data_IF_362546766568
#
_entry.id   IF_362546766568
#
_cell.length_a   1.000
_cell.length_b   1.000
_cell.length_c   1.000
_cell.angle_alpha   90.00
_cell.angle_beta   90.00
_cell.angle_gamma   90.00
#
_symmetry.space_group_name_H-M   'P 1'
#
loop_
_entity.id
_entity.type
_entity.pdbx_description
1 polymer ?
#
# COMPACT_ATOMS: atom_id res chain seq x y z
N UNK A 1 -22.44 4.29 11.70
CA UNK A 1 -21.92 4.34 13.07
C UNK A 1 -20.59 3.58 13.37
N UNK A 2 -21.04 1.72 13.58
CA UNK A 2 -20.38 0.95 14.06
C UNK A 2 -19.58 0.37 13.18
N UNK A 3 -19.82 0.69 11.39
CA UNK A 3 -18.60 0.78 10.70
C UNK A 3 -17.34 1.45 11.23
N UNK A 4 -17.74 3.10 11.42
CA UNK A 4 -16.54 3.89 11.71
C UNK A 4 -15.77 3.91 13.05
N UNK A 5 -16.79 3.08 14.18
CA UNK A 5 -15.94 2.52 14.97
C UNK A 5 -15.07 1.47 15.02
N UNK A 6 -15.24 0.35 14.09
CA UNK A 6 -14.36 -0.59 14.18
C UNK A 6 -13.72 -0.22 13.24
N UNK A 7 -13.63 0.86 11.92
CA UNK A 7 -12.42 1.19 11.32
C UNK A 7 -11.37 2.21 11.90
N UNK A 8 -11.91 2.63 13.28
CA UNK A 8 -10.61 3.38 14.12
C UNK A 8 -9.90 2.22 14.84
N UNK A 9 -10.88 1.09 15.43
CA UNK A 9 -10.14 0.34 16.16
C UNK A 9 -9.29 -1.02 15.02
N UNK A 10 -9.08 -0.72 13.76
CA UNK A 10 -8.50 -1.49 12.77
C UNK A 10 -7.41 -0.52 12.55
N UNK A 11 -7.84 1.01 12.61
CA UNK A 11 -6.30 2.09 12.19
C UNK A 11 -5.68 1.59 12.92
N UNK A 12 -6.24 2.15 14.71
CA UNK A 12 -5.31 1.63 15.74
C UNK A 12 -4.46 0.53 16.20
N UNK A 13 -4.98 -0.12 15.44
CA UNK A 13 -4.33 -2.10 15.91
C UNK A 13 -2.97 -1.53 14.92
N UNK A 14 -3.19 -0.79 13.78
CA UNK A 14 -2.05 -0.89 12.82
C UNK A 14 -1.33 0.14 13.09
N UNK A 15 -1.64 1.32 13.58
CA UNK A 15 -0.53 2.26 14.46
C UNK A 15 0.48 1.86 15.64
N UNK A 16 -0.38 0.62 16.35
CA UNK A 16 0.46 -0.37 17.57
C UNK A 16 1.38 -0.87 16.91
N UNK A 17 1.54 -1.00 15.64
CA UNK A 17 2.54 -2.13 14.77
C UNK A 17 3.67 -1.21 14.40
N UNK A 18 4.35 -0.13 14.99
CA UNK A 18 5.44 0.64 14.56
C UNK A 18 6.13 0.74 13.53
N UNK A 19 7.09 -0.82 13.99
CA UNK A 19 7.99 -1.01 12.78
C UNK A 19 7.83 -1.34 11.45
N UNK A 20 6.69 -2.44 11.26
CA UNK A 20 5.66 -2.57 9.99
C UNK A 20 5.90 -1.22 9.34
N UNK A 21 5.08 -0.79 9.85
CA UNK A 21 4.61 0.72 9.26
C UNK A 21 6.10 1.77 8.95
N UNK A 22 6.68 1.57 9.68
CA UNK A 22 8.24 2.21 9.24
C UNK A 22 8.55 1.98 8.15
N UNK A 23 8.58 0.10 8.35
CA UNK A 23 9.33 -0.03 7.08
C UNK A 23 8.67 -0.18 5.47
N UNK A 24 7.60 -0.12 5.83
CA UNK A 24 6.64 -0.73 4.63
C UNK A 24 7.08 1.06 4.37
N UNK A 25 7.19 2.42 4.72
CA UNK A 25 6.99 3.32 4.38
C UNK A 25 8.51 3.55 3.82
N UNK A 26 9.49 3.34 4.66
CA UNK A 26 10.84 3.87 4.51
C UNK A 26 11.35 3.36 3.29
N UNK A 27 11.62 1.78 3.24
CA UNK A 27 12.08 0.76 2.10
C UNK A 27 11.78 1.61 0.98
N UNK A 28 10.76 1.40 0.61
CA UNK A 28 10.60 2.51 -1.21
C UNK A 28 11.14 3.75 -1.23
N UNK A 29 10.97 4.30 -0.25
CA UNK A 29 11.56 5.90 -0.04
C UNK A 29 12.89 5.78 -0.08
N UNK A 30 13.46 4.54 0.54
CA UNK A 30 15.46 4.99 0.65
C UNK A 30 15.40 4.00 -1.07
N UNK A 31 14.81 2.89 -1.49
CA UNK A 31 15.56 2.60 -2.80
C UNK A 31 14.87 3.55 -3.93
N UNK A 32 14.04 4.80 -3.46
CA UNK A 32 13.49 5.85 -4.40
C UNK A 32 15.06 6.89 -4.84
N UNK A 33 15.42 7.09 -3.68
CA UNK A 33 16.46 7.82 -3.34
C UNK A 33 18.19 7.35 -3.78
N UNK A 34 18.33 5.71 -4.00
CA UNK A 34 19.23 5.47 -3.78
C UNK A 34 19.20 5.34 -5.80
N UNK A 35 18.00 4.93 -5.93
CA UNK A 35 18.44 4.33 -7.40
C UNK A 35 18.11 6.10 -8.46
N UNK A 36 17.74 7.01 -7.84
CA UNK A 36 18.09 8.21 -8.55
C UNK A 36 19.16 8.90 -7.75
N UNK A 37 20.52 9.24 -6.58
CA UNK A 37 20.80 9.91 -6.11
C UNK A 37 21.87 10.82 -6.95
N UNK A 38 22.19 10.12 -8.13
CA UNK A 38 23.07 11.21 -9.01
C UNK A 38 22.12 12.03 -9.81
N UNK A 39 20.74 11.61 -9.85
CA UNK A 39 19.77 12.61 -10.76
C UNK A 39 19.47 14.12 -10.11
N UNK A 40 19.27 13.73 -8.83
CA UNK A 40 18.66 14.96 -7.79
C UNK A 40 19.16 16.50 -8.35
N UNK A 41 20.56 16.59 -8.62
CA UNK A 41 20.80 18.06 -9.10
C UNK A 41 20.46 18.01 -10.49
N UNK A 42 20.28 17.21 -11.20
CA UNK A 42 19.80 17.80 -12.88
C UNK A 42 18.76 17.48 -12.99
N UNK A 43 17.51 17.11 -12.09
CA UNK A 43 15.95 17.33 -12.10
C UNK A 43 15.79 18.08 -10.72
N UNK A 44 16.78 19.33 -10.60
CA UNK A 44 16.14 19.98 -9.47
C UNK A 44 14.85 21.05 -9.70
N UNK A 45 14.16 20.55 -9.05
CA UNK A 45 12.63 21.16 -9.08
C UNK A 45 11.99 20.66 -10.40
N UNK A 46 12.03 19.78 -11.10
CA UNK A 46 11.42 19.23 -12.58
C UNK A 46 10.59 18.15 -11.91
N UNK A 47 8.50 18.74 -11.85
CA UNK A 47 7.86 18.13 -11.52
C UNK A 47 7.51 16.76 -12.59
N UNK A 48 7.87 17.28 -13.79
CA UNK A 48 7.26 16.44 -14.50
C UNK A 48 8.26 15.15 -14.62
N UNK A 49 9.39 15.24 -15.20
CA UNK A 49 10.39 13.97 -15.36
C UNK A 49 10.00 13.75 -13.15
N UNK A 50 9.79 14.21 -12.13
CA UNK A 50 10.05 13.19 -11.31
C UNK A 50 8.77 13.02 -10.94
N UNK A 51 7.25 12.86 -11.75
CA UNK A 51 5.84 12.52 -11.62
C UNK A 51 6.22 10.75 -12.34
N UNK A 52 6.60 11.10 -13.15
CA UNK A 52 6.98 9.58 -14.28
C UNK A 52 7.71 8.92 -12.94
N UNK A 53 8.74 9.33 -12.38
CA UNK A 53 9.31 8.10 -11.58
C UNK A 53 8.34 7.86 -10.32
N UNK A 54 8.24 8.73 -9.79
CA UNK A 54 7.23 8.70 -8.44
C UNK A 54 5.90 7.68 -8.74
N UNK A 55 5.13 7.69 -10.49
CA UNK A 55 3.92 6.55 -10.97
C UNK A 55 4.37 5.59 -10.16
N UNK A 56 5.94 4.41 -10.46
CA UNK A 56 5.76 3.05 -10.12
C UNK A 56 6.01 3.00 -8.88
N UNK A 57 6.43 3.83 -8.46
CA UNK A 57 6.84 3.65 -6.99
C UNK A 57 5.73 3.91 -5.76
N UNK A 58 4.62 4.84 -6.20
CA UNK A 58 3.27 5.04 -5.56
C UNK A 58 2.23 3.25 -6.12
N UNK A 59 2.69 2.77 -7.39
CA UNK A 59 1.89 1.19 -7.52
C UNK A 59 2.57 0.52 -6.83
N UNK A 60 3.74 0.40 -6.41
CA UNK A 60 4.26 -0.36 -5.73
C UNK A 60 3.78 -0.67 -3.85
N UNK A 61 3.61 0.65 -3.24
CA UNK A 61 4.01 0.81 -2.15
C UNK A 61 1.90 0.82 -2.11
N UNK A 62 1.33 1.19 -3.13
CA UNK A 62 -0.33 0.66 -2.96
C UNK A 62 -0.72 -0.48 -3.39
N UNK A 63 0.22 -1.49 -4.39
CA UNK A 63 0.47 -3.23 -4.31
C UNK A 63 0.50 -3.55 -2.39
N UNK A 64 2.08 -3.13 -2.32
CA UNK A 64 2.00 -3.96 -1.25
C UNK A 64 1.31 -3.58 0.37
N UNK A 65 0.41 -2.42 0.30
CA UNK A 65 -0.46 -2.18 1.32
C UNK A 65 -1.66 -3.22 1.49
N UNK A 66 -2.02 -3.34 -0.07
CA UNK A 66 -3.16 -4.50 -0.46
C UNK A 66 -2.78 -5.85 -0.57
N UNK A 67 -1.58 -6.20 -0.34
CA UNK A 67 -1.12 -7.80 -0.04
C UNK A 67 -0.76 -8.07 1.50
N UNK A 68 -0.26 -6.76 2.35
CA UNK A 68 0.57 -6.92 3.81
C UNK A 68 -0.75 -6.33 4.42
N UNK A 69 -1.62 -5.57 4.51
CA UNK A 69 -2.12 -4.75 5.53
C UNK A 69 -3.70 -5.25 5.25
N UNK A 70 -4.27 -5.81 3.86
CA UNK A 70 -5.22 -5.91 3.86
C UNK A 70 -5.51 -7.25 3.72
N UNK A 71 -5.31 -8.30 2.78
CA UNK A 71 -4.96 -9.42 2.61
C UNK A 71 -4.47 -10.57 3.56
N UNK A 72 -3.34 -10.11 4.05
CA UNK A 72 -2.77 -10.92 4.88
C UNK A 72 -3.28 -10.96 6.30
N UNK A 73 -3.78 -9.79 7.01
CA UNK A 73 -5.02 -9.57 7.63
C UNK A 73 -6.01 -10.18 7.73
N UNK A 74 -6.69 -10.67 6.88
CA UNK A 74 -7.94 -11.14 6.16
C UNK A 74 -7.69 -12.68 6.91
N UNK A 75 -6.51 -12.68 6.03
CA UNK A 75 -5.98 -14.42 6.18
C UNK A 75 -5.14 -14.80 7.68
N UNK A 76 -5.01 -13.95 8.86
CA UNK A 76 -4.91 -14.11 9.94
C UNK A 76 -5.90 -14.68 10.39
N UNK A 77 -6.93 -13.47 10.31
CA UNK A 77 -8.37 -13.42 11.06
C UNK A 77 -9.04 -14.18 10.57
N UNK A 78 -8.86 -15.02 10.20
CA UNK A 78 -9.57 -16.30 9.45
C UNK A 78 -8.96 -17.41 10.07
N UNK A 79 -7.19 -17.45 10.28
CA UNK A 79 -6.48 -18.79 10.68
C UNK A 79 -7.04 -18.55 12.33
N UNK A 80 -6.96 -17.52 12.78
CA UNK A 80 -6.96 -17.18 14.43
C UNK A 80 -8.29 -17.71 14.68
N UNK A 81 -9.39 -18.40 13.85
CA UNK A 81 -11.13 -18.72 14.33
C UNK A 81 -11.52 -17.37 14.57
N UNK A 82 -10.94 -15.83 14.66
CA UNK A 82 -12.14 -15.19 15.00
C UNK A 82 -12.95 -14.59 14.01
N UNK A 83 -13.15 -15.18 12.68
CA UNK A 83 -14.18 -15.09 11.93
C UNK A 83 -15.05 -16.09 12.05
N UNK A 84 -14.84 -17.10 12.25
CA UNK A 84 -15.85 -17.95 12.78
C UNK A 84 -16.33 -18.03 13.95
N UNK A 85 -15.36 -17.22 15.35
CA UNK A 85 -16.04 -17.27 16.47
C UNK A 85 -16.62 -16.01 17.04
N UNK A 86 -16.30 -14.78 16.32
CA UNK A 86 -17.22 -13.77 16.36
C UNK A 86 -17.95 -13.08 15.94
N UNK A 87 -17.80 -13.66 13.92
CA UNK A 87 -18.50 -13.32 13.11
C UNK A 87 -19.60 -14.10 12.28
N UNK A 88 -20.28 -14.85 13.38
CA UNK A 88 -21.55 -15.75 12.85
C UNK A 88 -22.17 -14.69 11.66
N UNK A 89 -22.98 -13.92 11.45
CA UNK A 89 -23.74 -13.29 10.54
C UNK A 89 -22.77 -12.95 9.53
N UNK A 90 -23.70 -13.26 8.35
CA UNK A 90 -23.24 -12.65 7.40
C UNK A 90 -23.28 -11.25 7.30
N UNK A 91 -24.17 -10.52 7.77
CA UNK A 91 -24.06 -9.28 8.19
C UNK A 91 -22.54 -8.26 8.92
N UNK A 92 -22.59 -8.98 9.76
CA UNK A 92 -21.27 -8.99 10.67
C UNK A 92 -19.80 -9.16 9.79
N UNK A 93 -19.72 -9.77 8.85
CA UNK A 93 -18.52 -9.93 7.72
C UNK A 93 -18.72 -9.03 6.78
N UNK A 94 -19.44 -8.52 6.63
CA UNK A 94 -19.48 -7.62 5.55
C UNK A 94 -19.15 -6.49 6.16
N UNK A 95 -19.38 -6.07 7.57
CA UNK A 95 -19.47 -4.72 8.52
C UNK A 95 -17.31 -5.01 8.52
N UNK A 96 -17.24 -6.29 9.19
CA UNK A 96 -15.73 -6.77 9.39
C UNK A 96 -15.07 -6.38 8.01
N UNK A 97 -15.26 -6.77 6.72
CA UNK A 97 -14.32 -6.58 5.62
C UNK A 97 -14.42 -5.29 4.72
N UNK A 98 -15.87 -4.43 4.93
CA UNK A 98 -15.90 -2.78 4.94
C UNK A 98 -15.02 -1.95 6.07
N UNK A 99 -14.94 -2.58 7.30
CA UNK A 99 -13.87 -1.74 8.04
C UNK A 99 -12.92 -1.89 7.88
N UNK A 100 -12.27 -3.20 7.14
CA UNK A 100 -10.88 -3.27 7.18
C UNK A 100 -10.59 -2.47 5.85
N UNK A 101 -11.13 -2.37 4.71
CA UNK A 101 -10.91 -2.07 3.29
C UNK A 101 -10.63 -0.50 3.71
N UNK A 102 -11.28 0.04 4.39
CA UNK A 102 -11.58 1.71 4.52
C UNK A 102 -10.09 1.81 6.00
N UNK A 103 -10.12 0.87 6.26
CA UNK A 103 -8.75 1.31 7.67
C UNK A 103 -7.22 1.53 6.44
N UNK A 104 -7.16 -0.04 5.93
CA UNK A 104 -6.41 0.10 4.81
C UNK A 104 -6.49 1.17 3.85
N UNK A 105 -7.23 1.56 3.10
CA UNK A 105 -7.16 2.48 2.48
C UNK A 105 -6.62 3.95 3.07
N UNK A 106 -7.20 4.61 4.13
CA UNK A 106 -6.38 5.05 5.13
C UNK A 106 -5.27 4.75 5.05
N UNK A 107 -4.68 4.14 5.37
CA UNK A 107 -3.15 3.85 5.46
C UNK A 107 -2.16 3.69 4.09
N UNK A 108 -2.87 3.65 3.09
CA UNK A 108 -2.48 3.42 1.75
C UNK A 108 -2.25 4.50 1.31
N UNK A 109 -3.38 5.41 1.79
CA UNK A 109 -3.11 7.52 1.45
C UNK A 109 -2.09 7.70 2.25
N UNK A 110 -2.09 7.40 3.40
CA UNK A 110 -1.27 8.04 4.50
C UNK A 110 0.43 7.66 3.99
N UNK A 111 0.29 6.79 3.51
CA UNK A 111 2.15 6.12 3.05
C UNK A 111 1.96 6.70 1.59
N UNK A 112 1.32 6.90 1.05
CA UNK A 112 1.63 7.17 -0.51
C UNK A 112 2.04 9.11 -0.36
N UNK A 113 1.16 9.57 0.47
CA UNK A 113 1.05 10.82 0.70
C UNK A 113 2.61 11.31 1.35
N UNK A 114 3.27 10.45 2.15
CA UNK A 114 4.69 10.80 3.06
C UNK A 114 5.54 10.23 1.99
N UNK A 115 5.18 9.77 0.92
CA UNK A 115 6.75 9.30 -0.17
C UNK A 115 6.37 10.24 -0.90
N UNK A 116 5.60 10.55 -1.38
CA UNK A 116 5.68 11.92 -2.05
C UNK A 116 6.01 13.21 -1.59
N UNK A 117 5.37 13.78 -0.59
CA UNK A 117 6.28 14.39 0.80
C UNK A 117 7.61 14.39 0.30
N UNK A 118 8.33 13.54 0.93
CA UNK A 118 9.30 12.95 1.34
C UNK A 118 10.46 13.39 -0.30
N UNK A 119 9.92 12.75 -1.13
CA UNK A 119 10.45 12.87 -2.51
C UNK A 119 10.55 14.34 -3.22
N UNK A 120 9.34 14.99 -2.79
CA UNK A 120 9.54 16.79 -3.24
C UNK A 120 10.09 17.37 -2.69
N UNK A 121 10.64 16.90 -1.65
CA UNK A 121 11.42 17.72 -0.21
C UNK A 121 12.73 17.72 -0.47
N UNK A 122 12.80 16.31 -1.01
CA UNK A 122 14.74 15.79 -1.62
C UNK A 122 14.77 16.30 -3.30
N UNK A 123 13.78 16.58 -3.54
CA UNK A 123 13.90 17.28 -5.32
C UNK A 123 13.67 18.62 -4.98
N UNK A 124 13.41 19.14 -4.02
CA UNK A 124 13.11 20.72 -3.94
C UNK A 124 11.86 20.81 -5.12
N UNK A 125 11.19 20.21 -5.51
CA UNK A 125 10.45 20.01 -6.36
C UNK A 125 8.13 20.64 -5.72
N UNK A 126 7.40 21.68 -6.50
CA UNK A 126 6.20 22.02 -5.77
C UNK A 126 5.75 20.89 -6.24
N UNK A 127 4.58 20.82 -5.75
CA UNK A 127 3.22 19.46 -6.32
C UNK A 127 2.39 20.61 -7.08
N UNK A 128 2.64 19.42 -8.27
CA UNK A 128 1.49 20.04 -9.36
C UNK A 128 0.64 18.70 -9.75
N UNK A 129 -0.10 19.49 -10.44
CA UNK A 129 -1.61 18.48 -10.80
C UNK A 129 -1.65 17.45 -11.46
N UNK A 130 0.04 17.22 -11.67
CA UNK A 130 0.31 15.62 -12.07
C UNK A 130 -0.18 14.91 -10.78
N UNK A 131 0.77 15.37 -9.91
CA UNK A 131 0.77 14.02 -8.68
C UNK A 131 -0.37 14.29 -8.03
N UNK A 132 -1.12 15.45 -7.88
CA UNK A 132 -2.94 15.23 -7.37
C UNK A 132 -3.29 14.18 -8.48
N UNK A 133 -3.64 14.13 -9.54
CA UNK A 133 -3.88 12.73 -10.00
C UNK A 133 -3.72 11.42 -10.00
N UNK A 134 -2.15 11.88 -9.92
CA UNK A 134 -1.32 10.35 -9.42
C UNK A 134 -1.88 9.70 -8.50
N UNK A 135 -2.47 10.69 -6.94
CA UNK A 135 -2.53 10.16 -5.63
C UNK A 135 -3.98 9.80 -5.73
N UNK A 136 -5.17 10.30 -6.47
CA UNK A 136 -6.15 9.80 -6.64
C UNK A 136 -6.33 8.49 -7.73
N UNK A 137 -5.29 8.38 -8.38
CA UNK A 137 -5.65 7.35 -8.84
C UNK A 137 -4.83 6.47 -8.47
N UNK A 138 -3.85 6.08 -7.62
CA UNK A 138 -3.81 4.94 -6.58
C UNK A 138 -4.86 4.63 -5.37
N UNK A 139 -5.94 6.15 -5.03
CA UNK A 139 -7.09 5.72 -4.27
C UNK A 139 -7.90 4.64 -5.05
N UNK A 140 -8.34 4.87 -6.35
CA UNK A 140 -9.35 4.05 -7.19
C UNK A 140 -8.20 2.85 -7.26
N UNK A 141 -7.26 2.88 -8.08
CA UNK A 141 -6.66 1.70 -8.11
C UNK A 141 -6.94 0.32 -7.01
N UNK A 142 -6.28 1.15 -5.59
CA UNK A 142 -6.54 0.33 -4.19
C UNK A 142 -7.54 -0.06 -3.95
N UNK A 143 -8.63 0.70 -4.19
CA UNK A 143 -9.87 0.21 -3.65
C UNK A 143 -10.30 -0.87 -4.72
N UNK A 144 -9.97 -0.59 -6.01
CA UNK A 144 -10.71 -2.11 -6.97
C UNK A 144 -9.76 -2.86 -6.39
N UNK A 145 -8.17 -3.20 -6.63
CA UNK A 145 -7.65 -4.18 -5.90
C UNK A 145 -8.44 -4.38 -4.70
N UNK A 146 -8.36 -4.11 -3.45
CA UNK A 146 -9.09 -4.43 -2.04
C UNK A 146 -10.10 -5.41 -2.50
N UNK A 147 -11.19 -5.09 -2.97
CA UNK A 147 -12.12 -5.46 -3.24
C UNK A 147 -12.04 -6.51 -4.78
N UNK A 148 -11.51 -6.49 -5.49
CA UNK A 148 -10.76 -7.81 -6.27
C UNK A 148 -10.42 -9.01 -5.63
N UNK A 149 -9.47 -8.30 -4.29
CA UNK A 149 -8.46 -9.26 -3.48
C UNK A 149 -8.79 -9.63 -2.07
N UNK A 150 -10.14 -9.45 -2.53
CA UNK A 150 -11.34 -10.21 -1.22
C UNK A 150 -11.59 -11.32 -1.25
N UNK A 151 -11.94 -11.74 -2.56
CA UNK A 151 -12.06 -13.27 -3.21
C UNK A 151 -10.92 -14.27 -2.95
N UNK A 152 -9.22 -13.87 -2.88
CA UNK A 152 -8.53 -14.42 -2.60
C UNK A 152 -7.96 -14.38 -1.10
N UNK A 153 -8.79 -13.77 -0.06
CA UNK A 153 -8.41 -13.68 1.51
C UNK A 153 -9.89 -15.26 1.63
N UNK A 154 -9.94 -15.46 0.78
CA UNK A 154 -11.55 -16.62 1.05
C UNK A 154 -10.36 -17.85 0.88
N UNK A 155 -9.19 -18.25 0.17
CA UNK A 155 -8.78 -19.53 -0.24
C UNK A 155 -8.19 -19.84 1.68
N UNK A 156 -8.31 -21.20 1.80
CA UNK A 156 -7.48 -21.99 2.69
C UNK A 156 -6.02 -21.63 2.68
N UNK A 157 -5.39 -20.71 2.36
CA UNK A 157 -3.85 -20.83 2.50
C UNK A 157 -3.87 -20.07 4.07
N UNK A 158 -2.38 -20.99 4.62
CA UNK A 158 -1.90 -20.45 6.22
C UNK A 158 -1.20 -19.82 6.05
N UNK A 159 -1.48 -18.63 7.10
CA UNK A 159 -0.72 -17.12 7.22
C UNK A 159 0.63 -17.41 6.72
N UNK A 160 1.49 -18.47 6.81
CA UNK A 160 2.82 -18.35 6.20
C UNK A 160 2.76 -18.55 4.81
N UNK A 161 2.09 -19.28 4.27
CA UNK A 161 2.09 -19.48 2.81
C UNK A 161 1.61 -18.17 2.34
N UNK A 162 0.36 -17.77 2.61
CA UNK A 162 0.07 -16.38 1.75
C UNK A 162 1.19 -15.33 2.13
N UNK A 163 1.61 -15.38 3.06
CA UNK A 163 2.87 -14.43 3.33
C UNK A 163 3.52 -14.73 2.19
N UNK A 164 4.32 -16.04 2.29
CA UNK A 164 5.51 -16.08 1.47
C UNK A 164 4.69 -16.02 -0.36
N UNK A 165 3.81 -16.37 -0.54
CA UNK A 165 2.70 -16.09 -2.22
C UNK A 165 2.94 -14.33 -2.36
N UNK A 166 2.87 -13.39 -0.95
CA UNK A 166 2.39 -12.18 -1.49
C UNK A 166 4.07 -11.85 -1.42
N UNK A 167 5.13 -12.17 -0.79
CA UNK A 167 6.39 -11.35 -0.65
C UNK A 167 7.45 -12.09 -2.17
N UNK A 168 6.71 -13.42 -2.61
CA UNK A 168 7.09 -12.86 -4.09
C UNK A 168 6.59 -12.58 -5.08
N UNK A 169 4.88 -12.24 -5.17
CA UNK A 169 4.63 -11.59 -5.72
C UNK A 169 5.27 -9.75 -5.58
N UNK A 170 5.72 -9.36 -4.51
CA UNK A 170 5.93 -7.76 -4.40
C UNK A 170 6.97 -7.97 -4.80
N UNK A 171 8.02 -8.68 -4.85
CA UNK A 171 9.15 -9.02 -5.26
C UNK A 171 9.51 -9.15 -6.87
N UNK A 172 8.69 -9.94 -7.38
CA UNK A 172 8.46 -9.86 -9.12
C UNK A 172 7.65 -8.28 -9.51
N UNK A 173 7.29 -7.53 -8.52
CA UNK A 173 6.53 -6.19 -9.55
C UNK A 173 8.10 -5.33 -8.90
N UNK A 174 9.03 -5.62 -7.93
CA UNK A 174 9.77 -4.82 -7.38
C UNK A 174 10.89 -4.27 -8.56
N UNK A 175 11.53 -6.00 -9.38
CA UNK A 175 12.20 -6.42 -9.97
C UNK A 175 11.74 -5.95 -11.41
N UNK A 176 10.19 -6.45 -12.04
CA UNK A 176 9.85 -5.74 -13.01
C UNK A 176 9.83 -4.61 -13.40
N UNK A 177 9.56 -3.72 -11.96
CA UNK A 177 10.04 -2.02 -11.82
C UNK A 177 11.26 -1.53 -12.41
N UNK A 178 12.17 -1.80 -11.57
CA UNK A 178 13.54 -1.52 -11.51
C UNK A 178 14.09 -2.05 -13.25
N UNK A 179 13.92 -3.29 -13.86
CA UNK A 179 13.96 -3.03 -14.94
C UNK A 179 13.39 -2.16 -15.87
N UNK A 180 12.11 -1.71 -15.77
CA UNK A 180 11.11 -0.91 -16.73
C UNK A 180 11.74 0.29 -16.19
N UNK A 181 12.70 0.80 -15.12
CA UNK A 181 13.00 1.95 -15.16
C UNK A 181 14.64 2.60 -16.22
N UNK A 182 15.39 1.25 -15.77
CA UNK A 182 16.64 1.01 -16.71
C UNK A 182 16.91 0.88 -18.32
N UNK A 183 15.63 0.47 -18.68
CA UNK A 183 15.80 -0.02 -20.34
C UNK A 183 14.48 0.88 -20.92
N UNK A 184 13.83 1.88 -20.07
CA UNK A 184 12.94 2.71 -20.84
C UNK A 184 13.71 4.33 -21.33
N UNK A 185 14.79 4.04 -21.18
CA UNK A 185 15.77 5.08 -21.86
C UNK A 185 15.54 5.25 -23.31
#
# INVERSE_FOLDING_TARGET
MATLKMTIIFLMEQIRTPFSLIWTIMSPTVLFFFLHFNEIELHYGDTAWLGKQISWFVGYISFSVVLFNYCLYLTGRRESGFIATFVHNLEGRLLFIRSQLIASLIMSILYVCFFILVVLIGFQATPDYQIAIIILKSIYINAFMMVSLTFIASFRVTFQTASTIYSVLITVCMVSGIVSLKYNE
#
